data_IF_437458084325
#
_entry.id   IF_437458084325
#
_cell.length_a   1.000
_cell.length_b   1.000
_cell.length_c   1.000
_cell.angle_alpha   90.00
_cell.angle_beta   90.00
_cell.angle_gamma   90.00
#
_symmetry.space_group_name_H-M   'P 1'
#
loop_
_entity.id
_entity.type
_entity.pdbx_description
1 polymer ?
#
# COMPACT_ATOMS: atom_id res chain seq x y z
N UNK A 1 -4.46 -23.42 -3.74
CA UNK A 1 -4.35 -22.93 -4.52
C UNK A 1 -3.46 -22.69 -5.84
N UNK A 2 -2.99 -23.03 -6.57
CA UNK A 2 -1.55 -23.19 -7.69
C UNK A 2 -0.60 -21.57 -6.85
N UNK A 3 0.41 -21.92 -7.56
CA UNK A 3 1.56 -21.12 -7.22
C UNK A 3 1.63 -19.53 -7.69
N UNK A 4 1.04 -20.21 -9.25
CA UNK A 4 0.61 -18.87 -10.12
C UNK A 4 -0.21 -17.94 -9.48
N UNK A 5 -1.54 -18.87 -9.02
CA UNK A 5 -2.55 -17.48 -8.49
C UNK A 5 -1.88 -17.25 -7.21
N UNK A 6 -1.11 -17.65 -6.42
CA UNK A 6 -0.80 -17.36 -4.59
C UNK A 6 0.10 -16.25 -5.37
N UNK A 7 1.22 -15.82 -6.78
CA UNK A 7 2.11 -14.91 -6.64
C UNK A 7 1.21 -14.16 -7.21
N UNK A 8 -0.23 -14.68 -8.04
CA UNK A 8 -1.01 -13.52 -8.65
C UNK A 8 -1.97 -12.35 -8.25
N UNK A 9 -2.27 -13.49 -6.86
CA UNK A 9 -2.63 -12.50 -5.52
C UNK A 9 -1.70 -11.03 -5.24
N UNK A 10 -0.76 -11.88 -4.81
CA UNK A 10 0.33 -10.97 -3.93
C UNK A 10 0.47 -9.94 -4.47
N UNK A 11 0.83 -10.06 -6.71
CA UNK A 11 0.70 -9.04 -7.32
C UNK A 11 -0.52 -7.80 -7.64
N UNK A 12 -1.42 -7.88 -7.52
CA UNK A 12 -2.59 -7.39 -6.97
C UNK A 12 -3.21 -6.74 -6.16
N UNK A 13 -2.63 -7.50 -4.34
CA UNK A 13 -2.29 -6.86 -3.71
C UNK A 13 -1.50 -4.91 -3.77
N UNK A 14 -0.22 -5.88 -4.49
CA UNK A 14 0.98 -4.64 -4.37
C UNK A 14 0.67 -3.48 -5.32
N UNK A 15 -0.25 -3.64 -6.17
CA UNK A 15 -0.71 -2.56 -7.10
C UNK A 15 -1.88 -1.88 -6.71
N UNK A 16 -2.91 -2.84 -5.44
CA UNK A 16 -3.93 -1.91 -5.16
C UNK A 16 -2.91 -1.12 -3.56
N UNK A 17 -1.84 -1.33 -2.83
CA UNK A 17 -0.85 -0.59 -2.12
C UNK A 17 -0.75 0.38 -2.89
N UNK A 18 0.06 0.16 -4.21
CA UNK A 18 0.62 1.16 -4.68
C UNK A 18 -0.02 2.37 -4.88
N UNK A 19 -1.36 2.13 -5.49
CA UNK A 19 -2.43 3.17 -5.81
C UNK A 19 -2.81 3.89 -4.59
N UNK A 20 -3.25 3.53 -3.56
CA UNK A 20 -3.36 3.48 -2.09
C UNK A 20 -2.39 4.63 -1.81
N UNK A 21 -0.97 4.23 -1.84
CA UNK A 21 -0.09 5.26 -1.81
C UNK A 21 0.20 6.36 -2.58
N UNK A 22 -0.71 6.03 -3.96
CA UNK A 22 -0.45 7.48 -4.52
C UNK A 22 -1.96 8.41 -4.64
N UNK A 23 -2.66 7.84 -4.18
CA UNK A 23 -4.00 8.71 -3.66
C UNK A 23 -3.41 9.37 -2.85
N UNK A 24 -2.41 9.20 -1.33
CA UNK A 24 -2.33 9.39 -0.35
C UNK A 24 -0.94 10.59 -0.68
N UNK A 25 -0.58 10.49 -1.34
CA UNK A 25 0.24 11.49 -2.02
C UNK A 25 -0.41 12.95 -2.49
N UNK A 26 -0.81 12.57 -3.23
CA UNK A 26 -1.68 13.44 -4.27
C UNK A 26 -2.65 14.36 -3.36
N UNK A 27 -3.51 13.71 -2.17
CA UNK A 27 -4.47 14.44 -0.96
C UNK A 27 -3.00 15.35 -0.29
N UNK A 28 -2.11 14.76 -0.09
CA UNK A 28 -1.20 15.72 0.76
C UNK A 28 -0.43 17.02 0.27
N UNK A 29 -0.35 16.46 -1.06
CA UNK A 29 0.23 17.44 -2.50
C UNK A 29 -0.90 18.69 -2.44
N UNK A 30 -2.13 18.21 -2.59
CA UNK A 30 -3.42 18.81 -2.66
C UNK A 30 -3.43 19.84 -1.85
N UNK A 31 -3.26 19.29 -0.12
CA UNK A 31 -3.40 19.87 1.10
C UNK A 31 -1.77 21.45 1.25
N UNK A 32 -0.60 20.53 0.58
CA UNK A 32 0.29 21.37 0.67
C UNK A 32 0.45 23.05 -0.23
N UNK A 33 -0.29 22.44 -1.66
CA UNK A 33 -0.79 23.89 -2.20
C UNK A 33 -1.75 24.77 -1.94
N UNK A 34 -3.05 24.17 -0.97
CA UNK A 34 -3.96 25.18 -0.32
C UNK A 34 -3.22 26.20 0.86
N UNK A 35 -2.27 25.48 1.28
CA UNK A 35 -1.84 25.46 3.01
C UNK A 35 -2.54 25.02 3.97
N UNK A 36 -2.84 24.01 3.31
CA UNK A 36 -3.75 23.53 4.80
C UNK A 36 -2.73 21.97 5.31
N UNK A 37 -3.71 21.72 6.68
CA UNK A 37 -2.64 20.41 7.66
C UNK A 37 -2.55 19.31 6.42
N UNK A 38 -1.61 18.80 6.28
CA UNK A 38 -1.54 17.03 5.51
C UNK A 38 -2.56 16.46 5.96
N UNK A 39 -3.27 15.61 5.47
CA UNK A 39 -4.22 14.78 5.69
C UNK A 39 -3.43 13.56 6.53
N UNK A 40 -2.63 13.02 5.61
CA UNK A 40 -1.52 12.07 6.02
C UNK A 40 -0.10 12.10 6.46
N UNK A 41 0.32 11.24 7.83
CA UNK A 41 1.39 11.05 8.16
C UNK A 41 2.28 10.30 7.85
N UNK A 42 3.66 10.40 8.17
CA UNK A 42 4.43 9.05 7.55
C UNK A 42 4.10 7.76 8.38
N UNK A 43 3.54 7.56 9.52
CA UNK A 43 2.69 6.68 9.72
C UNK A 43 1.72 5.81 8.99
N UNK A 44 0.99 6.25 8.59
CA UNK A 44 0.05 6.29 7.59
C UNK A 44 0.11 5.67 6.63
N UNK A 45 1.76 6.08 5.96
CA UNK A 45 2.21 5.70 4.42
C UNK A 45 2.66 4.08 4.73
N UNK A 46 3.26 3.95 6.11
CA UNK A 46 4.25 2.42 6.70
C UNK A 46 3.21 1.59 6.86
N UNK A 47 1.83 1.80 7.18
CA UNK A 47 0.69 0.86 7.80
C UNK A 47 0.48 0.25 6.80
N UNK A 48 0.32 0.90 5.08
CA UNK A 48 -0.43 0.62 3.73
C UNK A 48 0.22 -0.52 3.87
N UNK A 49 1.50 -1.29 3.40
CA UNK A 49 1.41 -2.67 3.25
C UNK A 49 0.64 -3.70 4.35
N UNK A 50 0.90 -2.93 5.63
CA UNK A 50 -0.01 -4.11 6.44
C UNK A 50 -1.73 -4.26 6.09
N UNK A 51 -2.17 -2.97 5.68
CA UNK A 51 -3.47 -3.26 4.97
C UNK A 51 -3.78 -4.12 3.93
N UNK A 52 -2.89 -4.71 3.11
CA UNK A 52 -3.01 -5.40 2.09
C UNK A 52 -2.26 -6.96 1.77
N UNK A 53 -2.00 -6.70 3.83
CA UNK A 53 -1.16 -8.13 3.77
C UNK A 53 0.22 -8.53 3.08
N UNK A 54 0.45 -7.25 2.97
CA UNK A 54 2.18 -7.78 1.63
C UNK A 54 3.09 -7.18 2.68
N UNK A 55 3.18 -7.42 3.78
CA UNK A 55 4.12 -6.91 4.34
C UNK A 55 4.76 -8.30 4.61
N UNK A 56 6.76 -8.08 4.78
CA UNK A 56 7.74 -9.15 4.16
C UNK A 56 7.56 -10.29 4.23
N UNK A 57 7.27 -10.64 6.21
CA UNK A 57 7.46 -11.99 6.31
C UNK A 57 6.21 -12.65 6.04
N UNK A 58 4.73 -11.70 5.57
CA UNK A 58 3.21 -11.86 5.26
C UNK A 58 3.20 -12.83 3.60
N UNK A 59 4.23 -12.05 2.84
CA UNK A 59 4.53 -12.60 1.54
C UNK A 59 5.19 -13.98 1.46
N UNK A 60 6.06 -14.06 1.97
CA UNK A 60 7.25 -15.10 2.30
C UNK A 60 6.06 -16.37 2.83
N UNK A 61 5.36 -15.97 4.01
CA UNK A 61 4.47 -16.94 4.53
C UNK A 61 3.34 -17.90 3.32
N UNK A 62 3.09 -16.59 2.96
CA UNK A 62 1.86 -16.72 2.05
C UNK A 62 2.35 -17.58 0.40
N UNK A 63 3.43 -17.33 -0.02
CA UNK A 63 4.21 -18.06 -1.37
C UNK A 63 4.79 -19.56 -0.69
N UNK A 64 5.08 -19.63 0.55
CA UNK A 64 5.66 -21.11 0.73
C UNK A 64 4.74 -21.90 0.94
#
# INVERSE_FOLDING_TARGET
>A
MDQQARAAFVIAQAACASAKIASMVTANSAAMIANQPMPHSADDFLAVPDQFLIGHNAVIEYLR
#
